data_IF_333407811304
#
_entry.id   IF_333407811304
#
_cell.length_a   1.000
_cell.length_b   1.000
_cell.length_c   1.000
_cell.angle_alpha   90.00
_cell.angle_beta   90.00
_cell.angle_gamma   90.00
#
_symmetry.space_group_name_H-M   'P 1'
#
loop_
_entity.id
_entity.type
_entity.pdbx_description
1 polymer ?
#
# COMPACT_ATOMS: atom_id res chain seq x y z
N UNK A 1 -5.19 32.40 7.30
CA UNK A 1 -4.48 31.65 6.23
C UNK A 1 -5.17 30.22 6.65
N UNK A 2 -4.87 29.45 5.10
CA UNK A 2 -5.82 28.51 5.10
C UNK A 2 -4.86 27.07 6.44
N UNK A 3 -5.87 26.29 6.63
CA UNK A 3 -4.79 25.80 8.34
C UNK A 3 -4.42 24.58 7.10
N UNK A 4 -4.52 24.19 5.83
CA UNK A 4 -4.34 22.81 5.37
C UNK A 4 -3.16 23.46 4.38
N UNK A 5 -2.10 22.35 3.49
CA UNK A 5 -1.37 23.10 2.61
C UNK A 5 -2.22 22.61 1.05
N UNK A 6 -1.69 23.58 0.15
CA UNK A 6 -2.19 23.54 -0.80
C UNK A 6 -2.65 22.76 -1.22
N UNK A 7 -1.50 21.43 -1.47
CA UNK A 7 -1.44 20.17 -2.19
C UNK A 7 -2.55 19.11 -1.65
N UNK A 8 -3.50 19.75 -0.14
CA UNK A 8 -4.62 18.72 0.17
C UNK A 8 -5.48 19.33 -0.70
N UNK A 9 -6.17 20.46 -1.23
CA UNK A 9 -6.85 20.70 -1.73
C UNK A 9 -6.54 19.68 -3.24
N UNK A 10 -5.75 19.45 -3.50
CA UNK A 10 -5.74 18.49 -4.94
C UNK A 10 -6.30 17.62 -4.93
N UNK A 11 -5.94 16.67 -3.43
CA UNK A 11 -6.37 15.22 -3.11
C UNK A 11 -7.97 15.11 -3.64
N UNK A 12 -8.69 14.15 -4.13
CA UNK A 12 -10.13 13.84 -4.26
C UNK A 12 -10.33 13.15 -3.28
N UNK A 13 -11.45 12.93 -3.01
CA UNK A 13 -12.30 11.42 -2.24
C UNK A 13 -12.01 9.94 -2.54
N UNK A 14 -11.99 9.32 -2.45
CA UNK A 14 -11.59 7.94 -3.27
C UNK A 14 -13.15 7.43 -3.44
N UNK A 15 -13.16 7.87 -4.81
CA UNK A 15 -14.47 7.16 -5.39
C UNK A 15 -14.87 5.59 -5.39
N UNK A 16 -13.62 4.49 -4.96
CA UNK A 16 -13.98 3.19 -4.93
C UNK A 16 -14.27 3.43 -3.38
N UNK A 17 -13.99 3.85 -2.22
CA UNK A 17 -14.75 3.80 -1.24
C UNK A 17 -16.13 4.67 -0.59
N UNK A 18 -15.82 5.39 -1.99
CA UNK A 18 -17.64 5.75 -1.58
C UNK A 18 -18.77 5.30 -2.47
N UNK A 19 -18.51 4.26 -3.48
CA UNK A 19 -19.15 3.20 -4.06
C UNK A 19 -19.12 2.38 -3.10
N UNK A 20 -18.24 1.48 -2.20
CA UNK A 20 -18.19 0.72 -1.02
C UNK A 20 -19.25 1.16 0.20
N UNK A 21 -19.09 2.12 0.72
CA UNK A 21 -19.80 2.43 1.58
C UNK A 21 -21.91 2.92 1.08
N UNK A 22 -21.60 2.89 -0.16
CA UNK A 22 -23.03 2.83 -0.84
C UNK A 22 -23.51 1.70 -0.67
N UNK A 23 -22.74 0.57 -1.27
CA UNK A 23 -22.89 -0.33 -1.21
C UNK A 23 -23.36 -1.43 0.17
N UNK A 24 -22.45 -0.50 1.29
CA UNK A 24 -22.30 -1.06 2.57
C UNK A 24 -24.18 -0.49 3.04
N UNK A 25 -24.41 0.78 2.66
CA UNK A 25 -25.69 1.08 3.14
C UNK A 25 -26.66 0.83 2.36
N UNK A 26 -26.82 0.50 1.28
CA UNK A 26 -28.15 -0.15 0.65
C UNK A 26 -28.15 -1.54 1.09
N UNK A 27 -26.80 -2.03 1.33
CA UNK A 27 -27.23 -4.21 2.28
C UNK A 27 -27.63 -3.41 3.44
N UNK A 28 -27.57 -2.55 4.69
CA UNK A 28 -28.54 -2.32 5.40
C UNK A 28 -29.22 -1.97 5.41
N UNK A 29 -29.92 -1.24 4.61
CA UNK A 29 -31.21 -1.06 4.20
C UNK A 29 -31.95 -2.41 3.68
N UNK A 30 -31.87 -3.53 3.38
CA UNK A 30 -32.09 -4.89 3.44
C UNK A 30 -32.15 -5.08 1.75
N UNK A 31 -31.35 -4.34 1.02
CA UNK A 31 -31.01 -4.74 -0.26
C UNK A 31 -30.15 -5.60 -0.86
N UNK A 32 -30.27 -6.76 -1.71
CA UNK A 32 -29.90 -7.31 -2.35
C UNK A 32 -28.80 -6.96 -2.94
N UNK A 33 -27.39 -6.77 -2.79
CA UNK A 33 -26.47 -5.93 -3.61
C UNK A 33 -25.42 -6.87 -3.79
N UNK A 34 -24.72 -7.49 -4.46
CA UNK A 34 -23.80 -7.86 -5.19
C UNK A 34 -22.43 -6.92 -5.33
N UNK A 35 -21.77 -6.93 -4.53
CA UNK A 35 -20.13 -5.62 -4.33
C UNK A 35 -18.98 -6.21 -5.45
N UNK A 36 -18.87 -5.52 -6.31
CA UNK A 36 -17.71 -5.51 -6.97
C UNK A 36 -16.71 -4.35 -6.72
N UNK A 37 -16.91 -3.46 -5.65
CA UNK A 37 -15.97 -1.99 -5.34
C UNK A 37 -14.70 -2.20 -4.73
N UNK A 38 -14.42 -3.87 -4.11
CA UNK A 38 -13.47 -3.62 -3.01
C UNK A 38 -12.70 -5.34 -3.83
N UNK A 39 -11.66 -5.27 -4.55
CA UNK A 39 -10.81 -6.64 -4.72
C UNK A 39 -10.31 -7.23 -3.20
N UNK A 40 -10.93 -8.12 -2.75
CA UNK A 40 -10.31 -8.52 -1.60
C UNK A 40 -10.36 -10.16 -1.63
N UNK A 41 -9.27 -10.78 -1.33
CA UNK A 41 -9.34 -12.48 -1.27
C UNK A 41 -10.25 -13.09 -0.34
N UNK A 42 -10.51 -14.15 -0.57
CA UNK A 42 -12.19 -14.57 -0.34
C UNK A 42 -12.10 -16.25 0.82
N UNK A 43 -10.50 -16.05 0.88
CA UNK A 43 -9.94 -17.10 1.47
C UNK A 43 -8.77 -16.52 2.43
N UNK A 44 -8.62 -17.42 3.49
CA UNK A 44 -7.52 -16.65 4.61
C UNK A 44 -6.09 -16.93 4.35
N UNK A 45 -5.16 -16.82 5.05
CA UNK A 45 -3.54 -16.72 4.83
C UNK A 45 -3.88 -18.45 5.58
N UNK A 46 -2.82 -19.19 5.35
CA UNK A 46 -2.64 -20.58 6.28
C UNK A 46 -2.17 -20.48 7.28
N UNK A 47 -2.98 -21.37 8.65
CA UNK A 47 -2.31 -21.49 9.99
C UNK A 47 -0.78 -21.09 10.07
N UNK A 48 0.12 -21.62 9.42
CA UNK A 48 1.43 -21.23 9.66
C UNK A 48 2.03 -19.75 9.73
N UNK A 49 0.86 -18.93 8.88
CA UNK A 49 1.23 -17.65 8.58
C UNK A 49 0.44 -16.74 10.26
N UNK A 50 -0.26 -17.29 10.66
CA UNK A 50 -1.24 -16.85 11.53
C UNK A 50 -0.02 -17.29 12.97
N UNK A 51 0.59 -18.48 12.89
CA UNK A 51 1.44 -19.28 13.98
C UNK A 51 2.91 -18.35 14.13
N UNK A 52 3.28 -18.29 13.02
CA UNK A 52 4.69 -17.10 12.74
C UNK A 52 4.45 -16.05 13.23
N UNK A 53 3.27 -15.31 13.13
CA UNK A 53 2.69 -13.75 13.80
C UNK A 53 2.46 -13.72 15.14
N UNK A 54 2.47 -14.87 15.62
CA UNK A 54 1.69 -14.90 17.10
C UNK A 54 2.92 -15.10 18.01
N UNK A 55 4.22 -15.92 17.11
CA UNK A 55 5.58 -16.02 17.88
C UNK A 55 5.98 -15.31 17.83
N UNK A 56 6.07 -14.29 16.57
CA UNK A 56 7.25 -13.16 16.53
C UNK A 56 6.69 -11.89 17.95
N UNK A 57 5.49 -11.83 17.80
CA UNK A 57 4.46 -10.77 18.87
C UNK A 57 4.77 -11.19 20.25
N UNK A 58 5.21 -12.67 20.44
CA UNK A 58 5.08 -13.26 22.01
C UNK A 58 6.87 -12.91 22.18
N UNK A 59 7.89 -12.24 21.43
CA UNK A 59 9.60 -12.39 21.37
C UNK A 59 9.26 -10.45 20.85
N UNK A 60 8.68 -9.76 20.65
CA UNK A 60 8.76 -8.43 20.21
C UNK A 60 8.80 -7.76 21.56
N UNK A 61 10.07 -6.94 21.61
CA UNK A 61 10.12 -6.10 22.97
C UNK A 61 9.97 -5.09 23.01
N UNK A 62 9.23 -4.57 21.88
CA UNK A 62 8.77 -3.34 21.59
C UNK A 62 9.77 -1.84 21.26
N UNK A 63 10.98 -2.43 20.81
CA UNK A 63 12.63 -1.36 20.50
C UNK A 63 12.30 -1.40 18.95
N UNK A 64 12.63 -0.15 18.65
CA UNK A 64 12.94 0.28 17.46
C UNK A 64 13.51 -0.50 16.79
N UNK A 65 12.84 -0.70 15.36
CA UNK A 65 13.67 -1.79 14.30
C UNK A 65 14.66 -0.71 13.46
N UNK A 66 14.86 -1.39 12.02
CA UNK A 66 15.34 -0.55 10.79
C UNK A 66 14.34 0.29 10.21
N UNK A 67 14.25 1.68 10.22
CA UNK A 67 13.71 2.43 8.92
C UNK A 67 13.33 1.10 7.84
N UNK A 68 14.09 0.21 6.98
CA UNK A 68 14.36 0.20 6.21
C UNK A 68 13.11 -1.96 6.22
N UNK A 69 13.23 -2.06 7.77
CA UNK A 69 12.74 -3.38 7.90
C UNK A 69 13.29 -4.54 8.43
N UNK A 70 12.73 -5.28 9.20
CA UNK A 70 13.91 -6.10 9.92
C UNK A 70 14.67 -7.14 8.58
N UNK A 71 15.79 -7.18 9.18
CA UNK A 71 16.55 -8.59 8.39
C UNK A 71 16.04 -9.52 8.09
N UNK A 72 15.22 -10.20 8.73
CA UNK A 72 14.54 -11.48 8.58
C UNK A 72 13.61 -11.65 7.28
N UNK A 73 13.03 -9.63 7.29
CA UNK A 73 12.16 -9.54 6.06
C UNK A 73 12.68 -9.38 5.07
N UNK A 74 13.90 -8.25 4.98
CA UNK A 74 14.47 -8.22 4.23
C UNK A 74 15.08 -8.90 3.51
N UNK A 75 16.09 -10.43 3.83
CA UNK A 75 16.38 -11.45 3.51
C UNK A 75 15.38 -12.55 2.79
N UNK A 76 13.89 -12.81 3.16
CA UNK A 76 12.77 -13.32 2.71
C UNK A 76 12.77 -12.93 1.46
N UNK A 77 12.42 -11.46 1.48
CA UNK A 77 12.29 -10.86 0.12
C UNK A 77 13.22 -10.83 -1.00
N UNK A 78 14.65 -10.83 -0.40
CA UNK A 78 15.47 -11.01 -1.21
C UNK A 78 15.46 -12.50 -2.00
N UNK A 79 15.66 -13.32 -1.28
CA UNK A 79 15.43 -14.49 -1.90
C UNK A 79 13.90 -14.73 -2.96
N UNK A 80 12.99 -14.61 -2.48
CA UNK A 80 11.66 -14.46 -3.42
C UNK A 80 11.90 -13.87 -4.45
N UNK A 81 12.56 -12.55 -4.50
CA UNK A 81 13.10 -11.88 -5.85
C UNK A 81 13.83 -12.40 -6.86
N UNK A 82 14.94 -13.17 -5.98
CA UNK A 82 16.53 -13.93 -6.84
C UNK A 82 15.33 -15.17 -7.23
N UNK A 83 14.48 -15.67 -6.96
CA UNK A 83 13.74 -16.93 -7.41
C UNK A 83 12.53 -16.20 -8.55
N UNK A 84 12.34 -15.14 -8.61
CA UNK A 84 11.86 -14.64 -9.99
C UNK A 84 12.71 -13.95 -10.93
N UNK A 85 14.41 -14.31 -11.04
CA UNK A 85 15.24 -13.98 -11.50
C UNK A 85 15.82 -13.06 -11.65
N UNK A 86 15.73 -11.81 -10.50
CA UNK A 86 15.88 -10.66 -10.15
C UNK A 86 16.73 -10.63 -9.21
N UNK A 87 18.20 -10.62 -9.69
CA UNK A 87 19.31 -11.13 -8.89
C UNK A 87 20.54 -9.80 -9.32
N UNK A 88 21.77 -9.97 -7.82
CA UNK A 88 22.63 -8.86 -8.01
C UNK A 88 22.19 -7.91 -6.69
N UNK A 89 20.79 -8.29 -5.91
CA UNK A 89 20.33 -7.31 -4.94
C UNK A 89 20.68 -7.78 -3.95
N UNK A 90 21.15 -6.41 -2.50
CA UNK A 90 20.95 -6.78 -1.57
C UNK A 90 20.41 -6.14 -0.36
N UNK A 91 20.58 -6.34 0.55
CA UNK A 91 19.63 -5.62 2.09
C UNK A 91 19.33 -3.98 1.42
N UNK A 92 21.14 -3.12 1.07
CA UNK A 92 21.22 -2.40 0.54
C UNK A 92 20.15 -1.50 -0.27
N UNK A 93 19.48 -2.33 -1.04
CA UNK A 93 18.86 -1.64 -2.33
C UNK A 93 17.59 -1.95 -1.84
N UNK A 94 16.84 -2.62 -0.70
CA UNK A 94 15.45 -3.09 -0.36
C UNK A 94 15.74 -2.13 0.57
N UNK A 95 13.60 -1.62 0.50
CA UNK A 95 13.08 -1.08 1.73
C UNK A 95 11.89 -1.86 1.83
N UNK A 96 11.19 -1.93 3.32
CA UNK A 96 9.97 -2.24 3.15
C UNK A 96 9.10 -1.08 3.55
N UNK A 97 7.44 -1.29 3.63
CA UNK A 97 7.16 -0.10 3.95
C UNK A 97 5.20 -0.80 4.40
N UNK A 98 4.68 0.15 5.06
CA UNK A 98 3.30 0.09 5.31
C UNK A 98 2.09 -0.33 3.86
N UNK A 99 2.38 -1.47 2.98
CA UNK A 99 1.81 -1.66 1.88
C UNK A 99 2.25 -1.07 0.56
N UNK A 100 1.76 -1.44 -0.24
CA UNK A 100 2.17 -0.69 -2.13
C UNK A 100 1.92 0.94 -2.25
N UNK A 101 0.86 1.19 -1.24
CA UNK A 101 0.33 2.46 -1.38
C UNK A 101 1.46 3.75 -0.98
N UNK A 102 2.08 3.12 0.15
CA UNK A 102 3.20 3.76 1.30
C UNK A 102 4.29 4.14 0.50
N UNK A 103 4.33 2.80 0.06
CA UNK A 103 6.01 2.53 -0.99
C UNK A 103 5.72 3.96 -2.41
N UNK A 104 4.64 3.76 -2.72
CA UNK A 104 4.65 4.39 -4.25
C UNK A 104 4.57 5.91 -3.83
N UNK A 105 3.84 6.20 -2.60
CA UNK A 105 3.75 7.84 -2.49
C UNK A 105 5.63 7.85 -1.96
N UNK A 106 5.78 7.27 -1.33
CA UNK A 106 7.77 7.60 -0.75
C UNK A 106 8.22 7.84 -2.12
N UNK A 107 8.03 6.86 -3.03
CA UNK A 107 8.70 7.08 -4.01
C UNK A 107 8.58 8.16 -5.32
N UNK A 108 7.16 8.69 -5.02
CA UNK A 108 7.04 9.66 -5.82
C UNK A 108 7.60 11.18 -5.36
N UNK A 109 7.38 11.45 -3.61
CA UNK A 109 7.74 12.07 -3.33
C UNK A 109 9.48 12.38 -3.19
N UNK A 110 10.35 11.20 -3.42
CA UNK A 110 11.85 11.22 -3.06
C UNK A 110 11.97 11.78 -4.51
N UNK A 111 11.55 11.44 -5.80
CA UNK A 111 11.66 11.39 -7.36
C UNK A 111 11.35 12.41 -8.14
N UNK A 112 10.31 12.53 -7.57
CA UNK A 112 9.40 13.65 -8.64
C UNK A 112 9.16 15.22 -8.40
N UNK A 113 9.65 16.17 -8.92
CA UNK A 113 9.48 17.86 -8.43
C UNK A 113 8.43 18.21 -9.41
N UNK A 114 8.32 19.49 -8.74
CA UNK A 114 6.97 20.08 -9.99
C UNK A 114 7.02 20.44 -11.34
N UNK A 115 6.41 19.75 -12.49
CA UNK A 115 6.31 19.94 -13.68
C UNK A 115 7.15 18.18 -13.90
N UNK A 116 7.65 17.50 -13.24
CA UNK A 116 7.60 16.13 -13.36
C UNK A 116 5.97 15.36 -14.09
N UNK A 117 6.65 14.14 -14.75
CA UNK A 117 5.43 13.65 -15.25
C UNK A 117 5.49 11.99 -14.97
N UNK A 118 4.61 11.78 -14.52
CA UNK A 118 4.02 10.14 -13.97
C UNK A 118 3.38 9.58 -15.27
N UNK A 119 3.51 8.55 -16.16
CA UNK A 119 2.96 7.90 -17.19
C UNK A 119 2.40 6.60 -16.99
N UNK A 120 1.32 6.53 -16.54
CA UNK A 120 0.31 4.77 -16.00
C UNK A 120 -0.53 4.51 -17.48
N UNK A 121 -0.82 2.92 -17.68
CA UNK A 121 -1.90 2.59 -18.34
C UNK A 121 -3.27 2.81 -18.31
N UNK A 122 -3.77 2.94 -18.76
CA UNK A 122 -5.40 2.87 -18.69
C UNK A 122 -6.02 1.51 -19.20
N UNK A 123 -6.54 0.50 -18.22
CA UNK A 123 -7.19 1.18 -17.09
C UNK A 123 -6.38 1.17 -16.08
N UNK A 124 -6.26 2.36 -15.12
CA UNK A 124 -5.45 1.95 -13.77
C UNK A 124 -6.04 2.21 -12.48
N UNK A 125 -5.17 1.95 -11.17
CA UNK A 125 -5.47 2.01 -9.97
C UNK A 125 -5.76 3.63 -9.83
N UNK A 126 -6.62 4.13 -9.59
CA UNK A 126 -7.23 5.61 -9.04
C UNK A 126 -5.79 6.46 -8.25
N UNK A 127 -5.37 5.64 -7.93
CA UNK A 127 -3.98 6.04 -6.95
C UNK A 127 -2.97 6.58 -7.18
N UNK A 128 -3.11 5.87 -8.47
CA UNK A 128 -1.62 6.37 -9.05
C UNK A 128 -1.75 8.05 -9.72
N UNK A 129 -3.20 8.30 -10.28
CA UNK A 129 -3.12 9.90 -10.30
C UNK A 129 -3.40 10.41 -8.78
N UNK A 130 -3.93 9.72 -7.80
CA UNK A 130 -4.11 10.89 -6.60
C UNK A 130 -2.41 11.28 -5.80
N UNK A 131 -1.74 10.74 -6.20
CA UNK A 131 -0.23 10.38 -5.73
C UNK A 131 0.32 11.51 -6.49
N UNK A 132 -0.01 11.54 -8.08
CA UNK A 132 0.83 12.65 -8.72
C UNK A 132 0.47 14.15 -8.38
N UNK A 133 -1.31 14.20 -7.93
CA UNK A 133 -1.92 15.25 -8.02
C UNK A 133 -1.06 15.87 -6.05
N UNK A 134 -0.84 14.89 -5.82
CA UNK A 134 -0.53 15.15 -4.21
C UNK A 134 0.62 15.70 -4.29
N UNK A 135 1.67 15.04 -4.62
CA UNK A 135 3.46 14.93 -4.83
C UNK A 135 3.59 16.29 -5.82
N UNK A 136 3.00 16.96 -6.31
CA UNK A 136 3.48 17.46 -7.63
C UNK A 136 3.18 18.94 -7.32
#
# INVERSE_FOLDING_TARGET
MPLLARRIGRAKPSAIMAVAEKAKKLKAEGRDIISFSIGVPNFLPGDHVYQAARDALAKDSGQYGSNRGTDVLLDAFLQHIEALGLTGYTRANVSTGIGAKHILYNLAESLLDEGDTIVYPSPYWTTYADIADIVN
#
